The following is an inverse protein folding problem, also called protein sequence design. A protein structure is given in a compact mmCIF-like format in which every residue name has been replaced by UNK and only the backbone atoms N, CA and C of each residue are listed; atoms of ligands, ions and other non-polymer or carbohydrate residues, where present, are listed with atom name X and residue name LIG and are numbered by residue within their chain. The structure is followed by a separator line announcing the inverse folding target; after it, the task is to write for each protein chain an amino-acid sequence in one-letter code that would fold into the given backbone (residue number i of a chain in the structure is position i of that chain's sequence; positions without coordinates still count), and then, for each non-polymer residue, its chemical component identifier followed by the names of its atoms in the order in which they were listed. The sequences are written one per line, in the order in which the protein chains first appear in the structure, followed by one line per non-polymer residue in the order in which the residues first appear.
data_IF_255904251887
#
_entry.id   IF_255904251887
#
_cell.length_a   1.000
_cell.length_b   1.000
_cell.length_c   1.000
_cell.angle_alpha   90.00
_cell.angle_beta   90.00
_cell.angle_gamma   90.00
#
_symmetry.space_group_name_H-M   'P 1'
#
loop_
_entity.id
_entity.type
_entity.pdbx_description
1 polymer ?
#
# COMPACT_ATOMS: atom_id res chain seq x y z
N UNK A 1 14.85 -0.58 -14.09
CA UNK A 1 13.61 -0.16 -14.88
C UNK A 1 13.76 1.35 -14.67
N UNK A 2 14.48 2.64 -15.43
CA UNK A 2 14.13 3.79 -14.59
C UNK A 2 13.01 4.48 -13.73
N UNK A 3 13.23 5.27 -13.07
CA UNK A 3 12.36 5.98 -12.07
C UNK A 3 11.06 6.44 -12.75
N UNK A 4 11.36 7.35 -13.72
CA UNK A 4 10.04 8.20 -14.75
C UNK A 4 9.78 6.65 -15.36
N UNK A 5 9.88 5.67 -15.47
CA UNK A 5 9.67 4.23 -16.60
C UNK A 5 8.01 3.84 -14.96
N UNK A 6 8.24 3.53 -14.45
CA UNK A 6 8.10 2.86 -12.79
C UNK A 6 6.82 3.92 -12.73
N UNK A 7 7.00 5.00 -12.41
CA UNK A 7 6.17 6.14 -11.88
C UNK A 7 5.03 5.91 -12.87
N UNK A 8 5.40 6.07 -14.36
CA UNK A 8 3.78 6.14 -15.29
C UNK A 8 3.23 4.60 -15.55
N UNK A 9 4.23 3.85 -15.11
CA UNK A 9 3.32 1.70 -15.18
C UNK A 9 2.47 2.18 -13.71
N UNK A 10 2.60 2.98 -12.74
CA UNK A 10 2.04 2.43 -11.46
C UNK A 10 0.97 3.27 -11.65
N UNK A 11 1.42 4.52 -12.45
CA UNK A 11 0.05 6.02 -12.42
C UNK A 11 -1.28 5.25 -14.13
N UNK A 12 -0.34 4.39 -14.57
CA UNK A 12 -1.36 3.76 -15.21
C UNK A 12 -2.60 2.49 -14.68
N UNK A 13 -1.42 1.66 -13.75
CA UNK A 13 -2.55 0.73 -13.18
C UNK A 13 -3.35 1.45 -12.49
N UNK A 14 -2.99 2.36 -11.62
CA UNK A 14 -4.13 3.13 -11.05
C UNK A 14 -5.30 3.60 -11.51
N UNK A 15 -5.25 3.79 -13.03
CA UNK A 15 -6.06 4.73 -13.94
C UNK A 15 -7.07 3.21 -14.66
N UNK A 16 -6.14 2.13 -14.48
CA UNK A 16 -7.29 1.00 -15.15
C UNK A 16 -8.20 0.81 -13.98
N UNK A 17 -7.49 0.44 -12.64
CA UNK A 17 -8.36 0.27 -11.39
C UNK A 17 -9.45 0.79 -11.29
N UNK A 18 -9.55 2.44 -11.40
CA UNK A 18 -10.51 3.44 -11.52
C UNK A 18 -11.59 3.31 -12.64
N UNK A 19 -11.64 2.06 -13.45
CA UNK A 19 -12.43 2.42 -14.70
C UNK A 19 -13.86 1.95 -13.67
N UNK A 20 -14.93 2.19 -14.04
CA UNK A 20 -16.37 2.05 -13.90
C UNK A 20 -16.35 0.72 -14.08
N UNK A 21 -17.29 0.04 -12.85
CA UNK A 21 -17.54 -1.52 -12.53
C UNK A 21 -18.96 -1.69 -13.45
N UNK A 22 -19.33 -2.38 -13.85
CA UNK A 22 -20.82 -2.37 -14.38
C UNK A 22 -21.18 -4.04 -13.56
N UNK A 23 -22.32 -3.46 -12.94
CA UNK A 23 -22.00 -4.51 -11.41
C UNK A 23 -24.11 -5.09 -11.88
N UNK A 24 -25.00 -4.66 -12.72
CA UNK A 24 -25.99 -5.21 -13.02
C UNK A 24 -26.04 -4.66 -14.64
N UNK A 25 -26.79 -4.76 -15.47
CA UNK A 25 -27.17 -4.65 -16.72
C UNK A 25 -27.23 -2.59 -16.70
N UNK A 26 -26.41 -2.13 -17.15
CA UNK A 26 -26.28 -0.56 -17.12
C UNK A 26 -26.31 0.09 -16.06
N UNK A 27 -25.68 -0.97 -15.13
CA UNK A 27 -25.51 -0.13 -13.65
C UNK A 27 -24.34 0.31 -13.53
N UNK A 28 -23.45 1.04 -13.87
CA UNK A 28 -22.05 1.42 -13.36
C UNK A 28 -21.81 1.71 -12.12
N UNK A 29 -20.94 1.27 -11.48
CA UNK A 29 -20.53 1.62 -9.96
C UNK A 29 -19.44 2.53 -10.26
N UNK A 30 -19.06 3.83 -9.70
CA UNK A 30 -17.64 4.08 -9.33
C UNK A 30 -16.70 3.87 -8.54
N UNK A 31 -15.48 3.56 -8.99
CA UNK A 31 -14.73 3.08 -8.15
C UNK A 31 -13.31 3.99 -7.93
N UNK A 32 -12.26 3.74 -6.88
CA UNK A 32 -11.20 4.54 -6.56
C UNK A 32 -10.78 3.59 -6.20
N UNK A 33 -9.20 3.75 -6.41
CA UNK A 33 -7.82 2.85 -6.53
C UNK A 33 -6.73 3.92 -6.04
N UNK A 34 -6.10 3.44 -4.09
CA UNK A 34 -5.06 3.90 -4.19
C UNK A 34 -3.91 2.71 -4.40
N UNK A 35 -2.82 3.21 -4.74
CA UNK A 35 -1.81 1.60 -4.38
C UNK A 35 -0.42 1.74 -3.86
N UNK A 36 -0.16 1.19 -3.21
CA UNK A 36 1.39 1.01 -2.52
C UNK A 36 1.96 0.40 -2.88
N UNK A 37 3.09 1.21 -3.43
CA UNK A 37 4.20 0.15 -4.17
C UNK A 37 5.32 0.07 -3.14
N UNK A 38 6.39 -0.87 -3.22
CA UNK A 38 7.55 -1.16 -2.82
C UNK A 38 8.52 -1.98 -3.54
N UNK A 39 9.87 -1.60 -3.78
CA UNK A 39 10.96 -2.09 -4.86
C UNK A 39 11.84 -2.49 -3.73
N UNK A 40 12.67 -4.00 -3.70
CA UNK A 40 13.53 -4.31 -3.60
C UNK A 40 14.99 -3.03 -3.98
N UNK A 41 15.21 -2.43 -4.88
CA UNK A 41 15.83 -1.87 -5.43
C UNK A 41 16.17 -0.48 -4.53
N UNK A 42 14.33 -0.11 -3.88
CA UNK A 42 14.35 1.33 -3.52
C UNK A 42 14.84 1.13 -2.17
N UNK A 43 14.06 0.22 -1.15
CA UNK A 43 14.58 -0.13 -0.14
C UNK A 43 15.82 -0.84 0.13
N UNK A 44 16.09 -0.83 -0.46
CA UNK A 44 17.80 -1.68 -0.04
C UNK A 44 17.11 -2.89 0.74
N UNK A 45 16.70 -3.78 0.42
CA UNK A 45 16.50 -5.34 0.95
C UNK A 45 15.26 -6.44 0.07
N UNK A 46 15.95 -7.40 0.01
CA UNK A 46 14.91 -8.41 -0.17
C UNK A 46 14.05 -8.82 0.63
N UNK A 47 14.10 -8.53 1.88
CA UNK A 47 12.97 -9.17 2.84
C UNK A 47 11.44 -8.83 2.60
N UNK A 48 11.04 -10.01 2.10
CA UNK A 48 9.48 -9.96 1.38
C UNK A 48 8.16 -9.35 2.77
N UNK A 49 8.67 -9.83 4.11
CA UNK A 49 8.06 -8.73 5.30
C UNK A 49 7.95 -7.53 5.60
N UNK A 50 9.35 -7.13 4.84
CA UNK A 50 9.66 -5.48 5.65
C UNK A 50 8.88 -4.86 4.05
N UNK A 51 9.30 -5.54 2.92
CA UNK A 51 8.41 -5.00 1.20
C UNK A 51 7.28 -4.73 1.38
N UNK A 52 6.27 -5.97 2.08
CA UNK A 52 4.55 -5.82 2.49
C UNK A 52 4.42 -4.65 3.39
N UNK A 53 5.07 -4.37 4.09
CA UNK A 53 5.06 -3.30 4.94
C UNK A 53 5.40 -1.75 4.86
N UNK A 54 6.28 -1.79 4.23
CA UNK A 54 6.57 -0.98 3.47
C UNK A 54 5.42 0.06 2.30
N UNK A 55 5.07 -1.02 1.26
CA UNK A 55 3.76 -1.37 0.46
C UNK A 55 3.01 -0.87 1.49
N UNK A 56 2.07 -1.66 2.08
CA UNK A 56 1.37 -1.29 3.12
C UNK A 56 1.22 0.08 3.86
N UNK A 57 2.30 0.69 4.18
CA UNK A 57 2.61 2.11 4.78
C UNK A 57 2.36 3.23 4.07
N UNK A 58 3.15 3.27 2.54
CA UNK A 58 2.77 4.09 1.78
C UNK A 58 1.29 4.28 0.98
N UNK A 59 0.34 2.93 0.56
CA UNK A 59 -0.98 2.63 0.61
C UNK A 59 -1.47 3.83 1.94
N UNK A 60 -1.06 3.50 3.24
CA UNK A 60 -2.07 4.47 4.28
C UNK A 60 -2.10 5.80 3.72
N UNK A 61 -0.42 6.16 3.51
CA UNK A 61 -0.45 7.37 3.28
C UNK A 61 -0.93 8.20 2.08
N UNK A 62 -1.32 7.18 0.99
CA UNK A 62 -2.04 7.97 -0.15
C UNK A 62 -3.51 7.51 0.26
N UNK A 63 -3.56 6.80 1.19
CA UNK A 63 -5.35 6.71 0.81
C UNK A 63 -6.47 7.55 1.04
N UNK A 64 -7.43 7.42 -0.03
CA UNK A 64 -8.03 7.86 -0.55
C UNK A 64 -7.85 9.36 -1.81
N UNK A 65 -6.38 9.04 -1.86
CA UNK A 65 -5.74 10.20 -2.89
C UNK A 65 -5.96 9.61 -4.10
N UNK A 66 -6.73 8.36 -4.60
CA UNK A 66 -6.88 7.86 -5.67
C UNK A 66 -5.77 7.81 -6.93
N UNK A 67 -4.20 7.76 -6.01
CA UNK A 67 -2.55 7.63 -6.44
C UNK A 67 -1.98 6.65 -6.41
N UNK A 68 -1.19 6.23 -6.88
CA UNK A 68 -0.20 4.76 -6.15
C UNK A 68 1.26 6.34 -5.67
N UNK A 69 1.43 5.36 -4.65
CA UNK A 69 2.38 5.98 -3.70
C UNK A 69 3.63 5.07 -3.49
N UNK A 70 4.84 4.99 -4.07
CA UNK A 70 6.03 4.29 -4.05
C UNK A 70 6.54 4.58 -2.75
N UNK A 71 6.67 3.56 -2.05
CA UNK A 71 7.73 3.21 -0.60
C UNK A 71 9.47 3.62 -0.93
N UNK A 72 9.27 4.70 0.06
CA UNK A 72 10.50 4.92 0.45
C UNK A 72 11.63 4.79 1.91
N UNK A 73 12.13 4.64 2.37
CA UNK A 73 12.81 4.26 3.50
C UNK A 73 11.88 4.30 4.94
N UNK A 74 11.30 5.99 4.79
CA UNK A 74 10.04 6.17 5.93
C UNK A 74 9.38 5.45 5.96
N UNK A 75 9.15 4.21 5.17
CA UNK A 75 7.50 3.50 4.96
C UNK A 75 8.06 2.40 5.70
N UNK A 76 9.64 1.57 5.56
CA UNK A 76 10.31 0.56 6.03
C UNK A 76 10.30 0.76 7.72
N UNK A 77 9.95 2.10 8.07
CA UNK A 77 10.55 2.04 10.06
C UNK A 77 9.30 1.80 10.46
N UNK A 78 8.30 1.46 9.81
CA UNK A 78 6.90 1.32 10.79
C UNK A 78 7.24 0.45 11.77
N UNK A 79 7.21 0.65 12.80
CA UNK A 79 7.05 -0.01 14.53
C UNK A 79 5.88 -1.50 13.89
N UNK A 80 6.27 -2.46 14.12
CA UNK A 80 5.37 -3.42 14.32
C UNK A 80 5.14 -4.09 15.79
N UNK A 81 4.03 -4.71 16.41
CA UNK A 81 3.94 -5.49 17.11
C UNK A 81 3.32 -7.10 17.02
N UNK A 82 3.91 -8.16 17.18
CA UNK A 82 3.75 -9.36 16.76
C UNK A 82 3.19 -9.66 15.95
N UNK A 83 4.21 -8.66 14.24
CA UNK A 83 3.94 -8.71 12.98
C UNK A 83 2.80 -7.82 12.92
N UNK A 84 1.90 -6.93 13.21
CA UNK A 84 1.01 -5.99 12.90
C UNK A 84 1.45 -4.62 13.15
N UNK A 85 1.03 -3.30 12.61
CA UNK A 85 1.14 -2.55 12.63
C UNK A 85 0.96 -1.63 14.46
N UNK A 86 2.11 -1.10 14.97
CA UNK A 86 1.59 -0.08 16.04
C UNK A 86 0.26 0.47 15.79
N UNK A 87 -0.67 0.84 16.41
CA UNK A 87 -1.50 1.66 16.08
C UNK A 87 -2.90 1.50 15.58
N UNK A 88 -2.96 0.12 15.33
CA UNK A 88 -4.81 -0.35 14.73
C UNK A 88 -5.73 -0.14 15.90
N UNK A 89 -6.93 0.11 15.97
CA UNK A 89 -7.58 -0.44 17.05
C UNK A 89 -7.60 -1.51 17.11
N UNK A 90 -7.26 -2.57 18.61
CA UNK A 90 -6.75 -3.80 18.90
C UNK A 90 -5.62 -3.99 19.05
N UNK A 91 -4.72 -3.62 19.02
CA UNK A 91 -3.25 -3.43 19.25
C UNK A 91 -2.71 -2.84 20.24
N UNK A 92 -3.46 -2.86 21.49
CA UNK A 92 -3.56 -2.77 22.78
C UNK A 92 -2.69 -3.77 23.52
N UNK A 93 -1.56 -4.28 23.68
CA UNK A 93 -0.75 -4.77 24.32
C UNK A 93 -1.07 -6.30 25.23
N UNK A 94 -0.33 -7.18 25.03
CA UNK A 94 0.04 -8.40 25.25
C UNK A 94 -0.88 -8.46 26.84
N UNK A 95 -1.77 -9.94 26.34
CA UNK A 95 -2.22 -9.89 27.40
C UNK A 95 -0.93 -10.99 27.95
N UNK A 96 -0.76 -10.71 29.39
CA UNK A 96 0.06 -11.35 30.44
C UNK A 96 -0.68 -12.17 30.72
N UNK A 97 -0.49 -13.75 30.35
CA UNK A 97 -0.77 -14.91 31.01
C UNK A 97 -0.70 -14.77 32.42
N UNK A 98 -1.85 -15.21 33.12
CA UNK A 98 -2.05 -15.33 34.24
C UNK A 98 -2.39 -16.90 34.81
#
# INVERSE_FOLDING_TARGET
MGPGRRERRLAQLTHLLAQPVEVEEGVLVDVAASVGAACPDVLGTTDLSLLQRAADAALYVGKHTGRAVLAGPQHATVSSINGRRAGRPGTHTLGRAA
#
